data_IF_613578654262
#
_entry.id   IF_613578654262
#
_cell.length_a   1.000
_cell.length_b   1.000
_cell.length_c   1.000
_cell.angle_alpha   90.00
_cell.angle_beta   90.00
_cell.angle_gamma   90.00
#
_symmetry.space_group_name_H-M   'P 1'
#
loop_
_entity.id
_entity.type
_entity.pdbx_description
1 polymer ?
#
# COMPACT_ATOMS: atom_id res chain seq x y z
N UNK A 1 42.56 2.44 -14.28
CA UNK A 1 41.74 2.79 -14.01
C UNK A 1 41.00 2.50 -12.08
N UNK A 2 40.65 3.05 -11.30
CA UNK A 2 40.58 2.39 -9.83
C UNK A 2 39.41 1.75 -10.42
N UNK A 3 38.46 1.01 -9.63
CA UNK A 3 37.56 0.42 -8.94
C UNK A 3 36.64 1.76 -8.74
N UNK A 4 35.29 1.41 -8.74
CA UNK A 4 34.14 2.36 -7.71
C UNK A 4 34.41 1.96 -6.22
N UNK A 5 35.10 0.87 -6.32
CA UNK A 5 34.92 0.41 -4.58
C UNK A 5 35.82 1.45 -3.72
N UNK A 6 37.88 1.06 -4.63
CA UNK A 6 38.42 2.19 -3.89
C UNK A 6 38.30 3.97 -3.91
N UNK A 7 37.21 3.83 -5.04
CA UNK A 7 36.78 5.64 -4.91
C UNK A 7 35.96 5.93 -3.38
N UNK A 8 35.35 5.04 -3.32
CA UNK A 8 34.39 5.36 -2.01
C UNK A 8 35.08 4.96 -1.10
N UNK A 9 36.04 4.41 -0.72
CA UNK A 9 37.14 3.76 0.64
C UNK A 9 37.90 5.36 0.84
N UNK A 10 38.56 6.05 0.06
CA UNK A 10 38.92 7.61 -0.23
C UNK A 10 38.41 8.76 -0.07
N UNK A 11 37.18 8.64 0.13
CA UNK A 11 36.12 10.09 0.43
C UNK A 11 36.48 10.62 -1.13
N UNK A 12 36.69 10.38 -2.18
CA UNK A 12 36.65 11.23 -3.47
C UNK A 12 35.64 11.81 -3.64
N UNK A 13 35.52 13.54 -3.79
CA UNK A 13 34.91 14.25 -4.23
C UNK A 13 34.24 13.71 -5.11
N UNK A 14 32.74 13.54 -5.13
CA UNK A 14 32.14 13.21 -6.50
C UNK A 14 32.27 14.89 -7.19
N UNK A 15 32.48 14.37 -8.69
CA UNK A 15 32.61 14.91 -9.75
C UNK A 15 31.33 16.43 -9.71
N UNK A 16 31.80 17.52 -9.53
CA UNK A 16 30.98 18.78 -9.25
C UNK A 16 30.62 19.25 -11.12
N UNK A 17 29.41 19.56 -10.79
CA UNK A 17 28.54 20.16 -12.30
C UNK A 17 29.79 20.92 -13.10
N UNK A 18 29.98 21.95 -12.15
CA UNK A 18 31.54 22.28 -13.09
C UNK A 18 33.01 21.85 -13.83
N UNK A 19 33.08 20.93 -13.04
CA UNK A 19 34.14 20.07 -13.23
C UNK A 19 33.64 18.76 -14.92
N UNK A 20 32.69 18.66 -14.75
CA UNK A 20 31.74 17.74 -15.48
C UNK A 20 31.54 19.03 -16.95
N UNK A 21 31.24 19.75 -16.75
CA UNK A 21 31.47 20.85 -17.99
C UNK A 21 32.75 21.30 -18.49
N UNK A 22 33.62 21.23 -17.91
CA UNK A 22 35.01 21.47 -17.84
C UNK A 22 35.80 20.74 -18.94
N UNK A 23 35.86 19.31 -18.23
CA UNK A 23 35.54 18.02 -18.76
C UNK A 23 35.03 17.75 -20.12
N UNK A 24 34.10 18.01 -21.07
CA UNK A 24 33.13 17.63 -21.79
C UNK A 24 33.05 19.02 -22.74
N UNK A 25 33.40 20.05 -22.54
CA UNK A 25 33.63 21.09 -23.37
C UNK A 25 32.98 22.15 -23.51
N UNK A 26 31.52 22.50 -22.58
CA UNK A 26 29.67 22.36 -21.98
C UNK A 26 30.35 23.74 -20.99
N UNK A 27 29.68 24.66 -21.34
CA UNK A 27 28.80 25.46 -19.87
C UNK A 27 28.33 24.81 -18.85
N UNK A 28 28.64 24.52 -17.79
CA UNK A 28 27.82 24.38 -16.44
C UNK A 28 26.37 24.61 -16.29
N UNK A 29 25.97 25.79 -17.01
CA UNK A 29 24.76 25.72 -17.11
C UNK A 29 23.66 25.28 -18.41
N UNK A 30 24.63 25.15 -19.32
CA UNK A 30 24.30 23.74 -20.13
C UNK A 30 23.87 22.62 -20.06
N UNK A 31 24.92 22.29 -19.14
CA UNK A 31 24.75 20.58 -18.47
C UNK A 31 23.97 20.50 -17.42
N UNK A 32 23.41 21.34 -16.82
CA UNK A 32 22.41 21.87 -16.02
C UNK A 32 20.69 22.21 -16.56
N UNK A 33 20.70 22.25 -17.90
CA UNK A 33 19.76 22.43 -18.45
C UNK A 33 19.59 20.87 -19.25
N UNK A 34 20.39 20.73 -19.92
CA UNK A 34 20.28 19.34 -20.89
C UNK A 34 20.01 18.09 -19.72
N UNK A 35 20.31 17.93 -18.61
CA UNK A 35 20.11 16.96 -17.66
C UNK A 35 18.58 17.21 -16.34
N UNK A 36 18.68 18.29 -16.46
CA UNK A 36 16.87 18.78 -16.47
C UNK A 36 15.92 18.78 -17.13
N UNK A 37 16.06 18.21 -18.76
CA UNK A 37 15.40 18.03 -19.68
C UNK A 37 14.45 19.30 -19.88
N UNK A 38 15.34 20.59 -19.67
CA UNK A 38 14.82 21.50 -20.23
C UNK A 38 14.93 21.95 -21.43
N UNK A 39 14.01 22.35 -22.87
CA UNK A 39 13.74 22.36 -24.16
C UNK A 39 14.44 23.51 -24.68
N UNK A 40 15.08 24.22 -23.60
CA UNK A 40 16.39 25.03 -24.85
C UNK A 40 17.62 24.65 -24.84
N UNK A 41 17.89 23.63 -24.62
CA UNK A 41 19.02 22.92 -25.34
C UNK A 41 18.47 21.81 -26.65
N UNK A 42 19.29 22.24 -27.52
CA UNK A 42 19.24 21.24 -28.70
C UNK A 42 19.09 20.04 -28.28
N UNK A 43 18.30 19.21 -29.01
CA UNK A 43 18.53 17.50 -29.03
C UNK A 43 19.83 16.72 -29.78
N UNK A 44 20.78 17.27 -30.35
CA UNK A 44 22.12 16.97 -30.05
C UNK A 44 22.84 17.03 -29.09
N UNK A 45 22.82 18.20 -28.53
CA UNK A 45 23.62 18.78 -27.07
C UNK A 45 22.92 18.38 -25.94
N UNK A 46 21.87 17.24 -25.93
CA UNK A 46 21.04 17.14 -24.57
C UNK A 46 21.56 15.62 -25.09
N UNK A 47 21.48 14.63 -25.93
CA UNK A 47 21.98 13.25 -25.96
C UNK A 47 23.58 13.09 -26.22
N UNK A 48 24.60 13.94 -26.42
CA UNK A 48 26.04 14.53 -26.15
C UNK A 48 25.99 14.04 -24.55
N UNK A 49 25.49 15.52 -23.97
CA UNK A 49 25.72 15.67 -22.71
C UNK A 49 25.12 14.52 -21.49
N UNK A 50 24.30 13.54 -22.12
CA UNK A 50 23.56 12.63 -21.33
C UNK A 50 24.39 11.25 -21.56
N UNK A 51 25.03 10.81 -22.76
CA UNK A 51 25.98 9.89 -23.21
C UNK A 51 27.23 10.12 -22.12
N UNK A 52 27.92 11.21 -22.07
CA UNK A 52 29.19 12.40 -21.58
C UNK A 52 29.07 11.48 -19.85
N UNK A 53 27.34 11.82 -19.80
CA UNK A 53 27.26 11.60 -17.90
C UNK A 53 27.01 10.33 -17.35
N UNK A 54 26.49 9.40 -18.58
CA UNK A 54 26.81 7.78 -18.22
C UNK A 54 28.45 7.21 -18.88
N UNK A 55 28.78 8.04 -19.25
CA UNK A 55 30.60 7.13 -19.54
C UNK A 55 31.00 7.72 -18.32
N UNK A 56 30.94 8.89 -17.88
CA UNK A 56 32.05 9.16 -16.37
C UNK A 56 31.11 8.97 -15.39
N UNK A 57 30.02 8.41 -15.20
CA UNK A 57 29.48 8.17 -14.38
C UNK A 57 29.29 9.53 -13.26
N UNK A 58 28.83 10.33 -13.98
CA UNK A 58 28.80 12.01 -13.43
C UNK A 58 27.06 11.82 -13.29
N UNK A 59 26.82 11.83 -12.17
CA UNK A 59 25.38 12.20 -11.78
C UNK A 59 24.77 14.04 -11.18
N UNK A 60 23.68 14.69 -11.67
CA UNK A 60 23.53 16.13 -10.68
C UNK A 60 23.26 16.06 -9.59
N UNK A 61 24.61 16.87 -8.84
CA UNK A 61 24.12 16.84 -7.03
C UNK A 61 22.08 17.54 -7.30
N UNK A 62 21.49 16.71 -6.33
CA UNK A 62 20.43 16.52 -5.89
C UNK A 62 20.15 17.64 -5.05
N UNK A 63 20.81 18.00 -4.25
CA UNK A 63 21.18 18.99 -3.35
C UNK A 63 20.88 20.60 -3.82
N UNK A 64 21.85 20.50 -4.38
CA UNK A 64 21.94 21.50 -5.41
C UNK A 64 21.33 21.65 -6.55
N UNK A 65 20.07 20.57 -6.69
CA UNK A 65 19.08 21.42 -8.06
C UNK A 65 18.09 21.65 -7.33
N UNK A 66 17.72 20.98 -5.90
CA UNK A 66 16.80 20.90 -4.86
C UNK A 66 16.36 22.69 -4.20
N UNK A 67 17.87 23.43 -4.13
CA UNK A 67 17.93 24.87 -3.87
C UNK A 67 17.89 25.82 -4.91
N UNK A 68 17.59 24.65 -6.25
CA UNK A 68 17.74 25.91 -6.77
C UNK A 68 16.65 25.95 -7.58
N UNK A 69 15.60 24.76 -7.45
CA UNK A 69 13.93 24.40 -7.97
C UNK A 69 12.97 24.36 -6.90
N UNK A 70 13.69 24.65 -5.55
CA UNK A 70 12.41 23.95 -4.64
C UNK A 70 11.88 22.55 -4.33
N UNK A 71 12.14 21.84 -5.57
CA UNK A 71 12.23 20.37 -5.78
C UNK A 71 13.15 19.79 -4.96
N UNK A 72 13.00 18.46 -4.24
CA UNK A 72 13.34 17.24 -4.12
C UNK A 72 13.73 15.97 -4.89
N UNK A 73 12.37 15.71 -5.50
CA UNK A 73 12.03 15.11 -6.12
C UNK A 73 12.06 13.79 -4.81
N UNK A 74 11.30 14.10 -3.82
CA UNK A 74 11.10 12.50 -2.75
C UNK A 74 9.78 12.93 -1.79
N UNK A 75 9.69 11.70 -2.60
CA UNK A 75 8.01 11.32 -1.76
C UNK A 75 7.81 10.83 -0.54
N UNK A 76 7.67 11.61 0.65
CA UNK A 76 7.46 10.59 2.10
C UNK A 76 6.10 9.67 2.18
N UNK A 77 6.50 8.62 2.45
CA UNK A 77 5.67 7.44 2.42
C UNK A 77 5.22 7.19 4.08
N UNK A 78 4.21 7.46 4.55
CA UNK A 78 3.76 6.91 6.27
C UNK A 78 3.13 5.06 5.79
N UNK A 79 3.97 4.70 6.59
CA UNK A 79 3.60 3.64 6.90
C UNK A 79 2.81 3.32 8.56
N UNK A 80 1.83 1.83 8.83
CA UNK A 80 1.86 1.71 10.03
C UNK A 80 2.59 1.90 10.87
N UNK A 81 3.02 2.15 11.96
CA UNK A 81 4.24 2.14 12.95
C UNK A 81 5.00 0.61 13.32
N UNK A 82 4.36 -0.06 13.43
CA UNK A 82 4.44 -1.51 13.19
C UNK A 82 5.51 -2.12 12.10
N UNK A 83 6.31 -2.73 12.09
CA UNK A 83 7.36 -3.24 10.54
C UNK A 83 6.97 -4.70 10.66
N UNK A 84 6.53 -5.33 12.47
CA UNK A 84 6.34 -6.65 12.14
C UNK A 84 4.81 -7.02 11.28
N UNK A 85 4.13 -5.45 11.13
CA UNK A 85 2.94 -5.84 10.66
C UNK A 85 3.11 -5.60 8.80
N UNK A 86 4.05 -5.03 8.41
CA UNK A 86 4.62 -4.94 7.00
C UNK A 86 5.00 -6.96 6.70
N UNK A 87 5.92 -7.22 7.55
CA UNK A 87 6.38 -8.62 6.98
C UNK A 87 5.31 -9.10 6.77
N UNK A 88 3.95 -9.06 7.84
CA UNK A 88 2.81 -10.02 8.04
C UNK A 88 1.77 -9.74 7.37
N UNK A 89 2.17 -9.00 6.48
CA UNK A 89 0.86 -8.25 5.66
C UNK A 89 1.14 -7.68 3.96
N UNK A 90 1.20 -9.09 3.17
CA UNK A 90 1.40 -8.98 1.91
C UNK A 90 1.14 -8.12 0.73
N UNK A 91 -0.12 -7.41 1.39
CA UNK A 91 -1.23 -6.69 0.32
C UNK A 91 -0.21 -5.09 0.88
N UNK A 92 0.53 -4.72 1.40
CA UNK A 92 1.45 -3.44 1.64
C UNK A 92 2.80 -3.60 0.95
N UNK A 93 3.47 -5.17 0.61
CA UNK A 93 4.47 -5.71 0.07
C UNK A 93 3.99 -5.04 -1.25
N UNK A 94 2.87 -5.64 -2.19
CA UNK A 94 2.38 -5.47 -3.26
C UNK A 94 1.80 -4.01 -3.80
N UNK A 95 1.74 -3.26 -2.55
CA UNK A 95 1.43 -1.53 -2.86
C UNK A 95 2.86 -1.43 -3.11
N UNK A 96 3.54 -1.24 -2.08
CA UNK A 96 4.79 -0.69 -2.23
C UNK A 96 5.75 -0.91 -3.25
N UNK A 97 5.25 -2.23 -3.76
CA UNK A 97 6.29 -2.67 -5.06
C UNK A 97 5.55 -1.79 -6.33
N UNK A 98 3.94 -1.77 -6.43
CA UNK A 98 3.35 -0.75 -7.38
C UNK A 98 3.66 0.80 -6.74
N UNK A 99 4.08 1.03 -5.44
CA UNK A 99 4.28 2.66 -5.52
C UNK A 99 5.92 2.92 -6.18
N UNK A 100 6.77 2.36 -5.65
CA UNK A 100 8.22 2.48 -6.34
C UNK A 100 8.36 2.62 -7.87
N UNK A 101 7.26 1.27 -8.29
CA UNK A 101 7.49 1.48 -9.77
C UNK A 101 6.62 3.12 -10.70
N UNK A 102 5.16 3.94 -9.97
CA UNK A 102 4.70 4.84 -10.50
C UNK A 102 5.19 5.83 -9.81
N UNK A 103 6.25 6.29 -9.00
CA UNK A 103 7.26 6.80 -8.23
C UNK A 103 8.52 6.83 -9.31
N UNK A 104 8.88 6.02 -9.35
CA UNK A 104 10.14 5.78 -10.31
C UNK A 104 10.17 6.42 -11.92
N UNK A 105 9.22 5.38 -12.42
CA UNK A 105 8.77 6.08 -14.04
C UNK A 105 8.11 8.03 -13.63
N UNK A 106 8.57 8.44 -12.95
CA UNK A 106 7.76 10.01 -12.71
C UNK A 106 9.07 10.23 -12.24
N UNK A 107 10.15 10.00 -12.09
CA UNK A 107 11.65 10.25 -11.65
C UNK A 107 11.31 10.75 -9.93
N UNK A 108 10.81 10.31 -9.07
CA UNK A 108 10.47 10.66 -7.56
C UNK A 108 11.09 9.35 -6.98
N UNK A 109 11.93 10.00 -5.75
CA UNK A 109 12.42 9.05 -4.89
C UNK A 109 11.48 8.82 -3.62
N UNK A 110 11.40 7.61 -3.11
CA UNK A 110 10.61 7.33 -1.63
C UNK A 110 11.71 7.06 -0.50
N UNK A 111 10.90 8.09 0.22
CA UNK A 111 11.55 8.06 1.84
C UNK A 111 10.61 7.39 2.60
N UNK A 112 10.68 6.57 3.29
CA UNK A 112 9.38 6.07 4.53
C UNK A 112 9.81 6.83 5.79
N UNK A 113 8.86 7.40 6.13
CA UNK A 113 8.72 8.18 7.54
C UNK A 113 7.80 6.95 8.07
N UNK A 114 9.15 6.60 9.39
CA UNK A 114 8.28 5.68 10.79
C UNK A 114 8.10 6.88 11.64
N UNK A 115 7.25 6.35 12.09
CA UNK A 115 6.73 7.24 13.23
C UNK A 115 7.45 6.33 14.55
N UNK A 116 8.83 5.98 15.00
CA UNK A 116 9.33 4.99 15.71
C UNK A 116 9.29 5.48 17.61
N UNK A 117 8.62 4.85 17.75
CA UNK A 117 8.78 4.21 19.30
C UNK A 117 7.65 5.25 20.16
N UNK A 118 6.75 5.19 20.95
CA UNK A 118 5.92 6.30 22.06
C UNK A 118 7.13 6.55 22.99
N UNK A 119 8.25 5.98 23.65
CA UNK A 119 8.94 6.25 24.34
C UNK A 119 9.89 7.09 23.83
N UNK A 120 10.50 7.27 22.53
CA UNK A 120 11.69 8.28 22.18
C UNK A 120 10.37 10.02 21.86
N UNK A 121 10.86 10.95 22.74
CA UNK A 121 10.34 11.77 22.67
C UNK A 121 10.51 13.20 21.39
N UNK A 122 11.01 12.35 20.72
CA UNK A 122 11.34 13.04 18.93
C UNK A 122 10.73 12.62 18.17
N UNK A 123 9.33 13.76 17.65
CA UNK A 123 8.82 13.26 16.80
C UNK A 123 9.38 13.42 15.29
N UNK A 124 9.50 12.33 14.81
CA UNK A 124 10.33 12.02 13.65
C UNK A 124 9.54 12.44 12.50
N UNK A 125 7.84 12.33 12.43
CA UNK A 125 7.13 13.03 11.27
C UNK A 125 7.50 14.61 11.06
N UNK A 126 7.53 14.82 12.34
CA UNK A 126 7.55 16.96 12.23
C UNK A 126 8.81 17.03 11.68
N UNK A 127 9.67 16.83 12.48
CA UNK A 127 11.15 16.94 11.89
C UNK A 127 11.53 16.53 10.34
N UNK A 128 11.26 15.34 9.96
CA UNK A 128 11.13 15.04 8.50
C UNK A 128 10.25 16.10 7.79
N UNK A 129 8.80 16.42 7.98
CA UNK A 129 8.37 17.66 7.53
C UNK A 129 8.92 19.08 7.22
N UNK A 130 9.47 19.62 8.61
CA UNK A 130 10.16 20.14 8.38
C UNK A 130 11.18 20.58 7.75
N UNK A 131 12.21 19.58 7.80
CA UNK A 131 13.06 19.47 6.94
C UNK A 131 12.98 19.94 5.68
N UNK A 132 12.47 20.18 4.84
CA UNK A 132 12.69 19.99 3.29
C UNK A 132 12.76 18.98 2.64
N UNK A 133 12.86 17.83 2.86
CA UNK A 133 13.27 16.97 2.18
C UNK A 133 12.43 16.20 1.54
N UNK A 134 10.81 16.48 1.18
CA UNK A 134 9.98 15.90 0.90
C UNK A 134 9.03 17.25 -0.17
N UNK A 135 8.52 16.59 -1.25
CA UNK A 135 7.85 16.98 -2.30
C UNK A 135 6.33 16.90 -1.69
N UNK A 136 6.18 15.79 -1.42
CA UNK A 136 4.78 15.33 -0.65
C UNK A 136 4.69 14.04 -0.20
N UNK A 137 3.29 13.74 0.36
CA UNK A 137 3.30 12.37 1.29
C UNK A 137 2.15 11.79 0.91
N UNK A 138 2.44 10.16 0.66
CA UNK A 138 1.37 9.47 0.31
C UNK A 138 1.47 8.69 1.66
N UNK A 139 -0.01 8.67 2.63
CA UNK A 139 0.15 7.99 3.79
C UNK A 139 -0.96 6.70 3.24
N UNK A 140 -0.18 5.59 4.61
CA UNK A 140 -1.23 4.31 4.54
C UNK A 140 -1.21 4.08 5.91
N UNK A 141 -1.15 4.89 6.70
CA UNK A 141 -1.45 4.87 8.32
C UNK A 141 -3.07 4.84 8.66
N UNK A 142 -3.86 3.64 9.38
CA UNK A 142 -5.22 4.01 9.44
C UNK A 142 -5.65 5.26 10.40
N UNK A 143 -4.44 5.92 11.02
CA UNK A 143 -4.88 7.20 12.24
C UNK A 143 -3.75 8.00 11.41
N UNK A 144 -3.83 9.74 12.01
CA UNK A 144 -2.98 10.55 11.72
C UNK A 144 -3.55 11.39 12.87
N UNK A 145 -2.62 11.38 13.73
CA UNK A 145 -2.96 12.09 14.78
C UNK A 145 -3.40 13.89 14.35
N UNK A 146 -3.91 14.36 15.23
CA UNK A 146 -4.73 15.80 15.18
C UNK A 146 -3.60 16.89 14.90
N UNK A 147 -2.70 16.93 15.44
CA UNK A 147 -1.24 17.78 15.24
C UNK A 147 0.11 17.33 14.33
N UNK A 148 -0.45 15.98 13.41
CA UNK A 148 0.12 16.12 12.08
C UNK A 148 -0.66 16.29 10.96
N UNK A 149 -1.99 16.16 11.03
CA UNK A 149 -2.92 16.93 10.37
C UNK A 149 -3.21 18.27 10.35
N UNK A 150 -2.99 19.42 11.47
CA UNK A 150 -2.72 20.71 12.08
C UNK A 150 -1.16 20.63 11.46
N UNK A 151 -0.03 20.39 10.91
CA UNK A 151 1.15 20.49 10.65
C UNK A 151 0.92 20.83 8.76
N UNK A 152 0.34 19.22 8.47
CA UNK A 152 0.13 19.08 6.70
C UNK A 152 -0.77 20.07 6.46
N UNK A 153 -2.01 20.60 7.19
CA UNK A 153 -2.52 21.82 6.59
C UNK A 153 -1.95 22.74 7.00
N UNK A 154 -1.29 23.12 7.36
CA UNK A 154 -0.78 24.64 8.26
C UNK A 154 0.40 24.88 7.25
N UNK A 155 1.26 24.08 6.49
CA UNK A 155 2.15 23.33 5.66
C UNK A 155 1.98 24.03 4.40
N UNK A 156 0.65 23.03 4.17
CA UNK A 156 -0.15 23.22 3.09
C UNK A 156 1.05 21.81 2.06
N UNK A 157 1.41 20.63 2.73
CA UNK A 157 1.99 20.00 2.12
C UNK A 157 1.20 18.94 1.21
N UNK A 158 1.57 18.61 0.31
CA UNK A 158 0.74 17.98 -1.04
C UNK A 158 0.48 16.83 0.38
N UNK A 159 -0.66 16.05 0.23
CA UNK A 159 -0.91 15.06 0.51
C UNK A 159 -2.22 14.10 0.10
N UNK A 160 -1.88 13.04 -0.03
CA UNK A 160 -3.13 11.66 -0.36
C UNK A 160 -2.70 10.44 0.60
N UNK A 161 -3.83 10.18 0.96
CA UNK A 161 -4.43 8.78 1.88
C UNK A 161 -4.97 7.61 0.81
N UNK A 162 -3.87 6.38 1.00
CA UNK A 162 -4.09 5.21 -0.03
C UNK A 162 -4.93 4.55 1.27
N UNK A 163 -6.04 3.61 0.85
CA UNK A 163 -6.07 2.48 1.35
C UNK A 163 -6.60 2.42 2.40
N UNK A 164 -6.77 3.62 3.59
CA UNK A 164 -6.91 3.94 4.89
C UNK A 164 -8.14 4.88 4.94
N UNK A 165 -8.77 4.79 5.84
CA UNK A 165 -10.12 6.34 6.26
C UNK A 165 -9.09 7.40 7.10
N UNK A 166 -8.81 8.24 6.85
CA UNK A 166 -8.67 9.30 7.51
C UNK A 166 -10.35 9.37 8.37
N UNK A 167 -10.79 8.98 9.19
CA UNK A 167 -11.48 9.60 10.10
C UNK A 167 -11.75 11.29 10.31
N UNK A 168 -12.64 11.55 9.60
CA UNK A 168 -12.40 13.51 10.26
C UNK A 168 -11.96 14.52 9.46
N UNK A 169 -11.52 14.04 8.41
CA UNK A 169 -10.92 14.87 7.54
C UNK A 169 -11.57 14.81 5.76
N UNK A 170 -12.55 15.68 5.94
CA UNK A 170 -12.89 16.43 5.14
C UNK A 170 -11.88 17.50 3.88
N UNK A 171 -10.46 17.48 4.16
CA UNK A 171 -9.84 18.60 3.87
C UNK A 171 -8.74 17.81 2.74
N UNK A 172 -8.67 15.71 3.02
CA UNK A 172 -7.66 15.33 2.66
C UNK A 172 -8.59 14.33 1.65
N UNK A 173 -7.40 14.19 0.68
CA UNK A 173 -7.30 12.69 -0.54
C UNK A 173 -7.79 11.82 -0.13
N UNK A 174 -8.62 11.18 -0.48
CA UNK A 174 -8.44 9.73 0.24
C UNK A 174 -9.07 8.63 -1.24
N UNK A 175 -8.01 7.77 -1.42
CA UNK A 175 -8.74 6.19 -2.14
C UNK A 175 -8.65 5.33 -1.60
N UNK A 176 -9.70 4.97 -1.50
CA UNK A 176 -10.01 4.06 -0.72
C UNK A 176 -10.87 2.77 -1.80
N UNK A 177 -10.42 1.33 -1.18
CA UNK A 177 -11.68 0.01 -1.24
C UNK A 177 -12.62 0.32 -0.92
N UNK A 178 -13.86 -0.14 -1.77
CA UNK A 178 -14.92 0.00 -1.33
C UNK A 178 -15.16 -1.66 -0.40
N UNK A 179 -15.31 -1.59 0.50
CA UNK A 179 -14.38 -2.95 1.50
C UNK A 179 -15.94 -3.62 1.86
N UNK A 180 -16.93 -2.31 2.03
CA UNK A 180 -18.37 -2.60 2.28
C UNK A 180 -18.93 -3.53 1.05
N UNK A 181 -18.94 -3.51 -0.29
CA UNK A 181 -19.41 -3.39 -1.13
C UNK A 181 -18.60 -5.08 -1.13
N UNK A 182 -17.07 -4.97 -1.15
CA UNK A 182 -16.72 -6.70 -1.41
C UNK A 182 -17.05 -7.47 -0.34
N UNK A 183 -17.46 -7.19 0.70
CA UNK A 183 -18.15 -8.37 1.48
C UNK A 183 -19.67 -8.42 1.31
N UNK A 184 -20.56 -7.53 1.00
CA UNK A 184 -21.96 -7.57 0.23
C UNK A 184 -21.25 -8.45 -0.59
N UNK A 185 -20.90 -8.27 -1.35
CA UNK A 185 -20.70 -9.46 -2.93
C UNK A 185 -20.38 -10.57 -2.26
N UNK A 186 -19.57 -10.87 -1.30
CA UNK A 186 -18.96 -12.25 -0.62
C UNK A 186 -20.39 -12.81 0.03
N UNK A 187 -20.62 -12.23 0.82
CA UNK A 187 -22.40 -12.21 1.25
C UNK A 187 -23.13 -12.84 0.90
N UNK A 188 -23.70 -12.24 -0.52
CA UNK A 188 -24.63 -12.67 -1.41
C UNK A 188 -24.31 -13.83 -2.31
N UNK A 189 -22.63 -13.86 -2.83
CA UNK A 189 -22.01 -15.26 -3.35
C UNK A 189 -22.57 -17.07 -2.07
N UNK A 190 -22.17 -16.33 -0.80
CA UNK A 190 -21.91 -17.79 -0.23
C UNK A 190 -23.86 -17.76 -0.05
N UNK A 191 -23.90 -16.40 0.61
CA UNK A 191 -25.75 -16.67 0.89
C UNK A 191 -26.50 -17.82 -0.42
N UNK A 192 -26.18 -17.89 -1.42
CA UNK A 192 -26.68 -18.49 -2.73
C UNK A 192 -26.12 -19.79 -2.72
N UNK A 193 -24.77 -20.11 -2.01
CA UNK A 193 -24.38 -21.66 -1.78
C UNK A 193 -25.56 -22.68 -1.03
N UNK A 194 -25.32 -23.74 -1.23
CA UNK A 194 -25.35 -24.71 -0.33
C UNK A 194 -25.15 -24.93 0.81
N UNK A 195 -24.97 -23.63 2.08
CA UNK A 195 -24.23 -24.21 3.51
C UNK A 195 -25.29 -23.60 4.51
N UNK A 196 -25.56 -24.32 5.23
CA UNK A 196 -26.01 -24.16 6.80
C UNK A 196 -25.35 -23.10 7.62
N UNK A 197 -24.38 -22.73 7.84
CA UNK A 197 -24.24 -21.79 8.44
C UNK A 197 -23.38 -20.81 7.87
N UNK A 198 -22.58 -19.66 8.27
CA UNK A 198 -21.70 -19.10 7.69
C UNK A 198 -21.08 -18.15 8.54
N UNK A 199 -19.60 -18.21 8.44
CA UNK A 199 -18.92 -18.09 9.70
C UNK A 199 -18.32 -16.79 9.06
N UNK A 200 -17.69 -15.49 10.15
CA UNK A 200 -16.73 -14.42 9.98
C UNK A 200 -15.83 -14.59 10.75
N UNK A 201 -14.04 -14.31 10.13
CA UNK A 201 -12.89 -14.36 11.02
C UNK A 201 -12.72 -13.44 10.81
N UNK A 202 -12.76 -12.26 11.90
CA UNK A 202 -12.41 -10.73 12.16
C UNK A 202 -10.72 -11.17 12.78
N UNK A 203 -10.44 -9.49 12.75
CA UNK A 203 -9.29 -9.44 13.52
C UNK A 203 -9.78 -8.52 14.68
N UNK A 204 -8.86 -8.82 15.49
CA UNK A 204 -8.80 -8.31 17.20
C UNK A 204 -8.26 -6.68 17.43
N UNK A 205 -7.91 -6.51 16.18
CA UNK A 205 -7.12 -4.41 16.10
C UNK A 205 -8.33 -4.15 15.23
N UNK A 206 -9.51 -4.64 14.77
CA UNK A 206 -10.79 -3.62 14.37
C UNK A 206 -12.20 -4.26 15.07
N UNK A 207 -12.70 -3.67 15.92
CA UNK A 207 -13.77 -4.15 16.68
C UNK A 207 -15.30 -4.05 15.55
N UNK A 208 -15.66 -4.99 15.57
CA UNK A 208 -16.79 -5.71 14.28
C UNK A 208 -17.70 -4.73 14.62
N UNK A 209 -18.13 -3.58 14.98
CA UNK A 209 -19.02 -2.82 15.08
C UNK A 209 -18.32 -1.82 14.01
N UNK A 210 -17.43 -1.56 13.54
CA UNK A 210 -16.88 -0.88 12.76
C UNK A 210 -16.00 -0.95 11.75
N UNK A 211 -16.07 -2.70 11.61
CA UNK A 211 -16.11 -3.32 10.26
C UNK A 211 -16.65 -3.51 9.18
N UNK A 212 -15.98 -2.41 8.03
CA UNK A 212 -16.90 -2.28 6.65
C UNK A 212 -16.89 -3.58 5.79
N UNK A 213 -16.39 -4.57 6.34
CA UNK A 213 -16.21 -5.88 5.50
C UNK A 213 -17.17 -7.23 6.54
N UNK A 214 -17.36 -7.04 7.64
CA UNK A 214 -18.45 -7.68 8.44
C UNK A 214 -19.82 -7.22 8.02
N UNK A 215 -19.94 -5.55 7.64
CA UNK A 215 -20.91 -4.95 7.89
C UNK A 215 -21.55 -5.19 6.38
N UNK A 216 -20.80 -5.11 5.06
CA UNK A 216 -21.02 -5.50 3.55
C UNK A 216 -21.53 -7.21 3.77
N UNK A 217 -20.91 -8.19 4.69
CA UNK A 217 -21.15 -9.53 4.20
C UNK A 217 -22.43 -9.92 5.21
N UNK A 218 -22.57 -9.09 6.01
CA UNK A 218 -24.10 -8.87 6.35
C UNK A 218 -25.23 -8.58 5.91
N UNK A 219 -24.80 -7.92 5.49
CA UNK A 219 -25.90 -7.26 4.14
C UNK A 219 -26.03 -7.82 2.65
N UNK A 220 -25.12 -9.02 2.64
CA UNK A 220 -24.89 -9.80 1.46
C UNK A 220 -25.70 -10.83 1.58
N UNK A 221 -25.80 -11.76 3.06
CA UNK A 221 -25.81 -12.97 3.64
C UNK A 221 -28.17 -12.29 3.49
N UNK A 222 -27.92 -11.27 4.13
CA UNK A 222 -29.50 -10.96 4.08
C UNK A 222 -30.35 -10.93 2.67
N UNK A 223 -29.27 -10.29 1.47
CA UNK A 223 -29.98 -10.19 0.21
C UNK A 223 -30.53 -11.57 0.04
N UNK A 224 -30.11 -12.70 0.64
CA UNK A 224 -30.10 -13.86 0.35
C UNK A 224 -31.06 -14.92 1.39
N UNK A 225 -31.50 -13.89 2.24
CA UNK A 225 -32.57 -14.93 2.87
C UNK A 225 -31.68 -15.23 3.97
N UNK A 226 -30.36 -14.87 4.17
CA UNK A 226 -29.45 -15.90 5.35
C UNK A 226 -28.99 -14.76 6.87
N UNK A 227 -28.46 -14.86 7.05
CA UNK A 227 -28.01 -14.18 8.72
C UNK A 227 -26.71 -15.12 9.49
N UNK A 228 -25.95 -13.87 9.40
CA UNK A 228 -24.61 -14.44 10.10
C UNK A 228 -25.33 -14.40 11.99
N UNK A 229 -24.66 -15.53 12.54
CA UNK A 229 -24.89 -15.56 13.87
C UNK A 229 -24.05 -15.00 14.85
N UNK A 230 -24.72 -14.79 15.71
CA UNK A 230 -23.44 -14.26 17.05
C UNK A 230 -22.18 -14.96 17.00
N UNK A 231 -22.54 -15.98 17.74
CA UNK A 231 -21.91 -17.16 17.88
C UNK A 231 -20.60 -17.51 16.71
N UNK A 232 -21.19 -17.38 15.30
CA UNK A 232 -20.33 -17.50 14.49
C UNK A 232 -19.03 -15.84 13.81
N UNK A 233 -18.87 -14.98 14.73
CA UNK A 233 -17.93 -13.91 14.54
C UNK A 233 -16.56 -14.79 15.00
N UNK A 234 -15.31 -14.83 14.50
CA UNK A 234 -14.48 -15.72 15.52
C UNK A 234 -13.37 -14.05 14.99
N UNK A 235 -12.55 -13.90 16.28
CA UNK A 235 -11.81 -13.35 16.50
C UNK A 235 -10.14 -13.57 17.06
N UNK A 236 -9.35 -13.17 15.54
CA UNK A 236 -7.85 -13.69 16.21
C UNK A 236 -6.77 -12.48 15.75
N UNK A 237 -5.85 -12.05 15.98
CA UNK A 237 -4.88 -11.58 15.70
C UNK A 237 -4.56 -11.86 14.15
N UNK A 238 -4.06 -10.72 13.60
CA UNK A 238 -3.87 -10.87 11.96
C UNK A 238 -2.26 -11.52 11.71
N UNK A 239 -3.04 -12.87 11.82
CA UNK A 239 -2.00 -13.62 11.49
C UNK A 239 -2.68 -15.18 11.39
N UNK A 240 -1.77 -16.09 10.14
CA UNK A 240 -2.35 -17.07 9.96
C UNK A 240 -2.38 -18.02 10.95
N UNK A 241 -1.37 -18.30 11.65
CA UNK A 241 -1.12 -18.78 13.07
C UNK A 241 -2.44 -18.69 13.85
N UNK A 242 -3.10 -17.69 14.66
CA UNK A 242 -3.87 -16.97 15.39
C UNK A 242 -5.20 -17.48 14.53
N UNK A 243 -5.46 -16.90 13.10
CA UNK A 243 -6.84 -17.71 12.73
C UNK A 243 -6.64 -19.49 12.95
N UNK A 244 -5.92 -20.53 12.47
CA UNK A 244 -5.43 -21.31 12.66
C UNK A 244 -6.01 -21.93 14.17
N UNK A 245 -5.50 -21.00 14.89
CA UNK A 245 -5.90 -21.57 16.45
C UNK A 245 -7.64 -21.09 16.97
N UNK A 246 -7.90 -20.52 16.67
CA UNK A 246 -9.51 -19.83 16.41
C UNK A 246 -10.15 -21.09 16.12
N UNK A 247 -9.65 -21.39 14.31
CA UNK A 247 -10.76 -22.69 14.08
C UNK A 247 -10.38 -24.14 14.90
N UNK A 248 -9.55 -24.14 15.42
CA UNK A 248 -9.32 -25.46 15.88
C UNK A 248 -9.84 -25.39 17.35
N UNK A 249 -10.08 -24.26 17.91
CA UNK A 249 -10.97 -24.23 19.72
C UNK A 249 -11.83 -23.83 19.14
N UNK A 250 -12.64 -23.37 18.13
CA UNK A 250 -13.91 -24.19 17.56
C UNK A 250 -14.63 -24.46 16.45
N UNK A 251 -13.50 -25.97 16.60
CA UNK A 251 -13.18 -27.43 15.48
C UNK A 251 -15.06 -28.05 15.55
N UNK A 252 -15.68 -27.42 16.75
CA UNK A 252 -17.17 -28.43 16.43
C UNK A 252 -18.45 -27.65 15.70
N UNK A 253 -17.96 -26.32 15.23
CA UNK A 253 -18.72 -25.47 14.79
C UNK A 253 -18.48 -25.83 13.11
N UNK A 254 -17.43 -26.26 12.60
CA UNK A 254 -16.81 -26.53 11.02
C UNK A 254 -17.00 -28.39 11.09
N UNK A 255 -17.16 -29.25 11.45
CA UNK A 255 -17.14 -30.69 11.39
C UNK A 255 -18.68 -30.93 11.28
N UNK A 256 -20.02 -30.50 11.34
CA UNK A 256 -21.13 -31.03 11.47
C UNK A 256 -21.84 -30.48 10.32
N UNK A 257 -21.99 -29.04 10.11
CA UNK A 257 -22.71 -28.48 9.26
C UNK A 257 -21.79 -27.70 7.80
N UNK A 258 -22.63 -28.13 6.99
CA UNK A 258 -21.61 -27.11 5.18
C UNK A 258 -21.53 -25.42 6.14
N UNK A 259 -20.33 -25.14 5.57
CA UNK A 259 -20.24 -23.83 6.23
C UNK A 259 -19.50 -22.91 5.21
N UNK A 260 -19.86 -21.42 5.02
CA UNK A 260 -19.76 -20.23 4.49
C UNK A 260 -18.35 -19.29 4.78
N UNK A 261 -17.13 -19.24 4.67
CA UNK A 261 -16.06 -18.68 5.64
C UNK A 261 -15.88 -17.65 4.57
N UNK A 262 -16.40 -16.15 5.67
CA UNK A 262 -15.21 -15.27 5.04
C UNK A 262 -13.95 -14.64 6.19
N UNK A 263 -13.19 -14.74 5.43
CA UNK A 263 -11.73 -14.66 6.21
C UNK A 263 -11.58 -12.99 6.03
N UNK A 264 -10.97 -12.58 6.62
CA UNK A 264 -10.58 -11.18 6.90
C UNK A 264 -9.46 -10.76 6.17
N UNK A 265 -8.54 -11.41 5.75
CA UNK A 265 -7.60 -11.65 4.69
C UNK A 265 -6.92 -12.72 4.33
N UNK A 266 -6.82 -12.68 2.99
CA UNK A 266 -5.75 -13.76 2.65
C UNK A 266 -4.64 -14.80 3.27
N UNK A 267 -3.65 -14.07 3.89
CA UNK A 267 -3.02 -14.46 4.75
C UNK A 267 -3.75 -15.47 5.75
N UNK A 268 -4.89 -15.20 6.41
CA UNK A 268 -5.20 -15.27 8.24
C UNK A 268 -6.10 -16.98 7.09
N UNK A 269 -6.71 -16.48 6.02
CA UNK A 269 -7.77 -18.02 4.97
C UNK A 269 -6.65 -18.47 4.72
N UNK A 270 -5.35 -18.70 4.85
CA UNK A 270 -4.27 -19.85 4.60
C UNK A 270 -4.30 -20.85 5.69
N UNK A 271 -4.58 -19.66 6.99
CA UNK A 271 -4.39 -20.20 8.60
C UNK A 271 -5.47 -21.22 8.62
N UNK A 272 -7.21 -20.97 8.14
CA UNK A 272 -8.36 -21.11 8.59
C UNK A 272 -8.09 -22.48 7.54
N UNK A 273 -7.56 -22.46 6.32
CA UNK A 273 -7.79 -23.35 5.32
C UNK A 273 -6.55 -24.91 5.59
N UNK A 274 -5.34 -24.85 6.53
CA UNK A 274 -4.52 -25.80 7.37
C UNK A 274 -5.35 -26.06 8.65
N UNK A 275 -5.85 -25.66 9.22
CA UNK A 275 -6.62 -25.76 10.34
C UNK A 275 -8.20 -26.97 9.81
N UNK A 276 -8.67 -26.79 8.56
CA UNK A 276 -9.84 -27.25 8.23
C UNK A 276 -9.02 -28.64 7.78
N UNK A 277 -7.92 -28.35 7.13
CA UNK A 277 -7.42 -29.88 6.31
C UNK A 277 -6.88 -30.55 7.76
N UNK A 278 -6.54 -30.02 8.79
CA UNK A 278 -6.27 -31.07 9.95
C UNK A 278 -7.27 -31.41 10.58
N UNK A 279 -8.55 -30.82 10.31
CA UNK A 279 -10.27 -31.34 11.21
C UNK A 279 -10.59 -32.41 10.33
N UNK A 280 -10.06 -32.70 8.85
CA UNK A 280 -10.28 -33.42 7.75
C UNK A 280 -11.57 -33.33 7.19
N UNK A 281 -11.94 -31.61 7.25
CA UNK A 281 -12.70 -31.21 6.53
C UNK A 281 -12.29 -30.68 5.38
N UNK A 282 -13.83 -31.57 4.22
CA UNK A 282 -13.50 -31.38 2.75
C UNK A 282 -13.70 -29.78 2.44
N UNK A 283 -12.59 -29.33 1.69
CA UNK A 283 -13.15 -27.68 1.13
C UNK A 283 -13.13 -28.01 -0.70
N UNK A 284 -13.64 -27.48 -1.46
CA UNK A 284 -15.00 -26.82 -0.82
C UNK A 284 -16.12 -27.44 -0.63
N UNK A 285 -16.49 -28.57 -0.19
CA UNK A 285 -17.29 -29.38 -0.13
C UNK A 285 -18.03 -29.39 1.17
N UNK A 286 -17.44 -29.47 1.98
CA UNK A 286 -17.92 -29.14 3.50
C UNK A 286 -17.46 -27.82 4.08
N UNK A 287 -16.77 -27.26 3.56
CA UNK A 287 -16.50 -25.52 4.01
C UNK A 287 -16.25 -24.72 2.29
N UNK A 288 -16.75 -23.55 2.23
CA UNK A 288 -16.38 -22.78 1.28
C UNK A 288 -15.58 -21.77 2.14
N UNK A 289 -14.52 -21.68 1.72
CA UNK A 289 -13.79 -20.46 2.16
C UNK A 289 -13.21 -19.15 1.32
N UNK A 290 -13.80 -18.07 2.03
CA UNK A 290 -13.40 -16.87 1.41
C UNK A 290 -12.50 -16.00 1.58
N UNK A 291 -11.40 -15.34 0.94
CA UNK A 291 -10.46 -14.37 1.20
C UNK A 291 -10.24 -13.12 1.04
N UNK A 292 -9.41 -11.80 1.19
CA UNK A 292 -9.56 -11.05 0.74
C UNK A 292 -8.56 -9.99 0.19
N UNK A 293 -7.75 -9.98 -0.34
CA UNK A 293 -6.77 -9.20 -0.91
C UNK A 293 -5.78 -9.56 -2.73
N UNK A 294 -6.26 -10.68 -2.77
CA UNK A 294 -6.20 -11.62 -4.16
C UNK A 294 -4.05 -11.35 -4.17
N UNK A 295 -3.73 -11.87 -2.55
CA UNK A 295 -2.32 -11.92 -2.50
C UNK A 295 -1.67 -13.22 -3.60
N UNK A 296 -0.44 -13.05 -3.99
CA UNK A 296 0.14 -13.80 -4.98
C UNK A 296 0.15 -15.80 -4.15
N UNK A 297 0.32 -16.04 -3.20
CA UNK A 297 -0.38 -17.35 -2.25
C UNK A 297 -1.46 -17.92 -2.34
N UNK A 298 -2.37 -17.12 -2.94
CA UNK A 298 -3.90 -17.49 -2.94
C UNK A 298 -4.33 -18.02 -4.02
N UNK A 299 -3.33 -18.21 -5.12
CA UNK A 299 -3.50 -18.78 -6.44
C UNK A 299 -2.65 -19.79 -6.14
N UNK A 300 -1.58 -19.97 -5.80
CA UNK A 300 -0.29 -21.04 -5.40
C UNK A 300 -0.80 -22.32 -4.29
N UNK A 301 -1.39 -21.75 -3.38
CA UNK A 301 -1.89 -22.65 -2.19
C UNK A 301 -2.51 -23.69 -2.74
N UNK A 302 -2.68 -25.06 -1.71
CA UNK A 302 -4.05 -25.99 -2.51
C UNK A 302 -4.77 -26.97 -1.55
N UNK A 303 -6.27 -26.19 -1.46
CA UNK A 303 -6.91 -25.51 -2.51
C UNK A 303 -6.59 -24.00 -3.09
N UNK A 304 -6.62 -23.72 -4.25
CA UNK A 304 -6.26 -22.39 -4.37
C UNK A 304 -7.90 -21.45 -3.86
N UNK A 305 -7.29 -20.37 -3.31
CA UNK A 305 -8.17 -19.55 -2.49
C UNK A 305 -9.39 -18.62 -3.18
N UNK A 306 -10.52 -18.70 -3.30
CA UNK A 306 -11.46 -17.56 -3.84
C UNK A 306 -11.37 -16.01 -2.68
N UNK A 307 -11.48 -15.26 -3.65
CA UNK A 307 -11.06 -13.84 -2.98
C UNK A 307 -11.39 -12.83 -3.25
N UNK A 308 -11.48 -11.24 -2.79
CA UNK A 308 -11.70 -10.02 -3.61
C UNK A 308 -9.96 -9.78 -3.86
N UNK A 309 -9.80 -9.69 -5.47
CA UNK A 309 -9.25 -8.44 -5.49
C UNK A 309 -8.89 -7.26 -5.94
N UNK A 310 -8.20 -6.68 -4.61
CA UNK A 310 -8.10 -5.45 -4.84
C UNK A 310 -7.20 -4.65 -5.65
N UNK A 311 -8.06 -3.53 -6.61
CA UNK A 311 -7.46 -2.70 -7.71
C UNK A 311 -6.11 -1.61 -7.71
N UNK A 312 -4.83 -2.07 -6.52
CA UNK A 312 -4.09 -1.64 -6.50
C UNK A 312 -3.75 -0.74 -6.98
N UNK A 313 -3.25 -1.70 -7.97
CA UNK A 313 -2.42 -0.98 -9.53
C UNK A 313 -3.09 0.27 -9.67
N UNK A 314 -4.41 0.38 -10.17
CA UNK A 314 -5.07 1.76 -10.04
C UNK A 314 -5.10 2.41 -9.27
N UNK A 315 -5.52 2.53 -7.87
CA UNK A 315 -5.39 3.14 -6.80
C UNK A 315 -3.99 3.72 -6.46
N UNK A 316 -3.16 2.63 -6.50
CA UNK A 316 -1.70 3.43 -6.63
C UNK A 316 -1.41 4.31 -7.69
N UNK A 317 -1.72 4.19 -8.93
CA UNK A 317 -1.53 5.06 -9.95
C UNK A 317 -1.99 6.03 -9.80
N UNK A 318 -3.33 6.58 -9.84
CA UNK A 318 -4.43 7.16 -9.66
C UNK A 318 -3.69 8.39 -8.19
N UNK A 319 -3.29 7.36 -7.31
CA UNK A 319 -3.04 8.59 -6.12
C UNK A 319 -1.70 9.12 -6.71
N UNK A 320 -0.68 8.41 -7.29
CA UNK A 320 0.79 9.14 -7.70
C UNK A 320 0.59 9.76 -8.56
N UNK A 321 -0.35 10.34 -9.59
CA UNK A 321 -1.01 10.97 -10.51
C UNK A 321 -1.93 12.73 -9.23
N UNK A 322 -2.43 12.28 -8.77
CA UNK A 322 -3.34 12.74 -7.73
C UNK A 322 -2.18 13.76 -7.34
N UNK A 323 -1.00 13.08 -6.50
CA UNK A 323 -0.10 13.66 -5.56
C UNK A 323 0.62 14.83 -6.50
N UNK A 324 0.90 14.50 -7.53
CA UNK A 324 1.84 15.18 -8.05
C UNK A 324 1.31 16.41 -9.10
N UNK A 325 0.10 16.07 -9.04
CA UNK A 325 -0.77 17.42 -9.79
C UNK A 325 -0.57 18.43 -8.68
N UNK A 326 -0.75 18.25 -7.25
CA UNK A 326 -1.23 18.97 -6.42
C UNK A 326 0.09 19.77 -6.12
N UNK A 327 1.71 18.45 -6.34
CA UNK A 327 3.12 19.31 -6.29
C UNK A 327 3.04 20.15 -7.44
N UNK A 328 2.55 20.18 -8.43
CA UNK A 328 2.85 20.97 -9.55
C UNK A 328 1.65 22.44 -9.69
N UNK A 329 1.01 22.32 -8.00
CA UNK A 329 0.02 23.41 -8.21
C UNK A 329 -1.28 23.29 -8.77
N UNK A 330 -1.92 22.16 -9.02
CA UNK A 330 -3.35 21.81 -9.19
C UNK A 330 -4.02 22.46 -8.42
N UNK A 331 -5.34 22.93 -8.79
CA UNK A 331 -6.00 22.91 -7.15
C UNK A 331 -6.98 21.85 -7.60
N UNK A 332 -7.13 21.27 -6.78
CA UNK A 332 -7.82 20.04 -7.09
C UNK A 332 -8.73 19.72 -5.39
N UNK A 333 -10.36 19.93 -5.72
CA UNK A 333 -11.12 19.65 -4.60
C UNK A 333 -10.97 18.44 -3.62
N UNK A 334 -10.38 18.53 -1.96
CA UNK A 334 -10.46 17.49 -1.64
C UNK A 334 -12.00 16.24 -2.15
N UNK A 335 -11.36 15.10 -1.76
CA UNK A 335 -12.49 14.08 -2.06
C UNK A 335 -11.84 12.49 -1.77
N UNK A 336 -13.52 11.57 -1.46
CA UNK A 336 -12.65 10.42 -1.15
C UNK A 336 -12.77 9.92 -2.35
N UNK A 337 -12.38 9.03 -3.27
CA UNK A 337 -12.00 8.48 -4.30
C UNK A 337 -12.39 6.54 -3.67
N UNK A 338 -13.66 5.53 -4.32
CA UNK A 338 -13.80 4.54 -3.59
C UNK A 338 -13.68 3.30 -5.14
N UNK A 339 -12.75 2.24 -4.88
CA UNK A 339 -12.57 1.30 -5.74
C UNK A 339 -13.25 0.15 -5.77
N UNK A 340 -13.41 -0.64 -6.87
CA UNK A 340 -14.43 -1.80 -6.54
C UNK A 340 -13.61 -3.28 -6.85
N UNK A 341 -13.34 -3.41 -5.90
CA UNK A 341 -12.56 -4.93 -5.32
C UNK A 341 -13.69 -5.99 -6.38
N UNK A 342 -12.76 -6.98 -7.12
CA UNK A 342 -12.97 -7.87 -8.20
C UNK A 342 -13.10 -8.93 -7.69
N UNK A 343 -14.39 -9.83 -7.30
CA UNK A 343 -14.67 -11.38 -7.42
C UNK A 343 -13.50 -12.12 -7.83
N UNK A 344 -12.87 -12.88 -7.50
CA UNK A 344 -12.22 -14.06 -8.32
C UNK A 344 -12.28 -15.57 -7.27
N UNK A 345 -12.92 -16.53 -7.78
CA UNK A 345 -13.67 -17.57 -7.91
C UNK A 345 -12.50 -18.69 -8.23
N UNK A 346 -11.99 -19.68 -7.53
CA UNK A 346 -11.00 -20.47 -7.19
C UNK A 346 -11.85 -21.72 -6.41
N UNK A 347 -10.69 -22.81 -6.04
CA UNK A 347 -10.70 -23.91 -5.81
C UNK A 347 -11.43 -24.19 -4.52
N UNK A 348 -11.64 -23.18 -3.19
CA UNK A 348 -11.96 -23.19 -2.19
C UNK A 348 -13.87 -22.90 -2.15
N UNK A 349 -14.33 -22.21 -3.09
CA UNK A 349 -15.76 -22.00 -3.68
C UNK A 349 -16.77 -22.74 -4.09
N UNK A 350 -17.51 -23.20 -4.55
CA UNK A 350 -18.37 -23.87 -5.75
C UNK A 350 -19.21 -22.84 -6.51
#
# INVERSE_FOLDING_TARGET
>A
MRSLSEKWQEGLDLMTSREFAELIGVSQATVSRALNGRSSVCEKTRIYIEKKAEEYGFVLNSQARSLKTSKTNTIGVLFPLNFDSLSKNLMFTHIFDQLQRELSRRSYDIMIVYDHDPEMKSNTFERVIRSGKLDGLINFRPQLLQREIDLIEKLRIPFVSLHSALQESSMLHQLMIDEENAGFQIGAYLGGQDVSRYVYMAVDDEPPERSARLHGYMKGLASAGKVLGEDSILTAERSPEAAYEAVMASSAMFCRERTGIFVYNDMMALGVLNALRELGVAVPDQAQVFGMDDIPLASWFTPRLSTMRSPVRQMVGDGCDLLIGLIEGEEIAPRTTYYQAQMVLRDTTR
#
